data_IF_655482433141
#
_entry.id   IF_655482433141
#
_cell.length_a   1.000
_cell.length_b   1.000
_cell.length_c   1.000
_cell.angle_alpha   90.00
_cell.angle_beta   90.00
_cell.angle_gamma   90.00
#
_symmetry.space_group_name_H-M   'P 1'
#
loop_
_entity.id
_entity.type
_entity.pdbx_description
1 polymer ?
#
# COMPACT_ATOMS: atom_id res chain seq x y z
N UNK A 1 30.19 2.99 22.05
CA UNK A 1 29.60 3.29 23.41
C UNK A 1 29.45 2.33 24.75
N UNK A 2 29.72 2.54 25.44
CA UNK A 2 29.68 1.65 26.53
C UNK A 2 28.43 1.51 26.97
N UNK A 3 28.25 0.27 26.96
CA UNK A 3 26.69 -0.09 27.83
C UNK A 3 27.15 -0.90 28.93
N UNK A 4 26.31 -0.46 29.92
CA UNK A 4 26.60 -1.01 31.24
C UNK A 4 25.74 -1.94 31.62
N UNK A 5 25.35 -3.17 32.02
CA UNK A 5 24.55 -4.28 32.60
C UNK A 5 24.30 -4.01 33.88
N UNK A 6 23.10 -3.86 34.15
CA UNK A 6 22.67 -4.19 35.65
C UNK A 6 22.23 -4.78 36.39
N UNK A 7 23.29 -6.03 36.79
CA UNK A 7 22.65 -7.15 37.35
C UNK A 7 22.71 -7.52 38.42
N UNK A 8 23.18 -6.51 39.92
CA UNK A 8 23.05 -6.80 40.85
C UNK A 8 22.76 -5.33 41.51
N UNK A 9 22.12 -4.88 41.23
CA UNK A 9 21.22 -3.31 41.19
C UNK A 9 19.14 -3.71 41.66
N UNK A 10 18.75 -3.88 42.70
CA UNK A 10 17.40 -4.77 42.67
C UNK A 10 16.25 -3.38 42.55
N UNK A 11 16.78 -2.02 42.68
CA UNK A 11 16.30 -0.42 42.20
C UNK A 11 16.19 -0.33 40.97
N UNK A 12 16.89 -0.55 39.91
CA UNK A 12 17.32 -0.75 38.50
C UNK A 12 16.32 -1.70 37.94
N UNK A 13 16.22 -2.96 38.50
CA UNK A 13 15.86 -4.38 37.97
C UNK A 13 14.45 -3.89 37.38
N UNK A 14 14.09 -3.59 36.01
CA UNK A 14 12.95 -4.02 35.06
C UNK A 14 12.65 -2.83 34.67
N UNK A 15 13.48 -1.55 35.24
CA UNK A 15 13.10 -0.48 34.78
C UNK A 15 13.34 0.31 33.32
N UNK A 16 12.10 0.71 32.61
CA UNK A 16 12.44 1.50 31.49
C UNK A 16 11.95 2.73 31.30
N UNK A 17 12.87 3.40 30.11
CA UNK A 17 12.27 5.13 30.08
C UNK A 17 13.67 5.59 29.96
N UNK A 18 13.44 6.82 30.38
CA UNK A 18 14.89 7.67 30.43
C UNK A 18 14.28 8.19 31.71
N UNK A 19 15.94 8.48 32.96
CA UNK A 19 15.56 9.01 33.87
C UNK A 19 17.42 10.00 33.81
N UNK A 20 16.60 10.88 33.90
CA UNK A 20 17.80 12.03 33.63
C UNK A 20 18.79 12.35 32.16
N UNK A 21 20.18 11.93 32.13
CA UNK A 21 20.70 11.51 31.02
C UNK A 21 21.26 9.87 30.21
N UNK A 22 20.21 9.16 31.36
CA UNK A 22 20.40 7.68 31.46
C UNK A 22 18.96 7.43 30.56
N UNK A 23 19.32 6.41 29.38
CA UNK A 23 18.06 5.55 28.74
C UNK A 23 18.01 3.96 29.51
N UNK A 24 17.03 3.80 30.32
CA UNK A 24 17.41 2.31 30.37
C UNK A 24 16.17 1.52 29.76
N UNK A 25 16.35 0.11 29.34
CA UNK A 25 15.58 -0.66 28.98
C UNK A 25 16.04 -2.08 28.96
N UNK A 26 14.99 -3.33 28.90
CA UNK A 26 14.86 -4.34 29.40
C UNK A 26 15.41 -5.48 28.02
N UNK A 27 16.81 -6.03 28.28
CA UNK A 27 16.78 -7.20 26.82
C UNK A 27 17.23 -8.41 27.40
N UNK A 28 16.95 -9.38 27.04
CA UNK A 28 16.80 -10.50 27.51
C UNK A 28 16.89 -10.80 29.06
N UNK A 29 16.22 -10.25 29.55
CA UNK A 29 15.69 -10.02 30.75
C UNK A 29 17.03 -9.31 31.71
N UNK A 30 17.96 -8.93 31.20
CA UNK A 30 18.63 -8.01 31.73
C UNK A 30 18.28 -6.18 31.59
N UNK A 31 18.68 -5.75 32.65
CA UNK A 31 18.35 -4.61 32.74
C UNK A 31 19.58 -3.78 32.14
N UNK A 32 19.60 -2.98 31.28
CA UNK A 32 20.27 -2.50 30.70
C UNK A 32 20.39 -1.20 30.34
N UNK A 33 21.68 0.28 30.46
CA UNK A 33 21.73 1.35 30.62
C UNK A 33 22.85 1.67 29.69
N UNK A 34 22.34 3.18 28.86
CA UNK A 34 23.00 4.07 27.88
C UNK A 34 22.85 5.59 28.21
N UNK A 35 24.40 6.48 27.99
CA UNK A 35 23.72 7.91 28.12
C UNK A 35 22.55 8.27 26.65
N UNK A 36 21.70 8.90 27.44
CA UNK A 36 21.12 9.32 26.60
C UNK A 36 21.05 10.04 25.12
N UNK A 37 20.60 9.08 24.38
CA UNK A 37 21.06 10.13 22.63
C UNK A 37 20.54 11.38 22.77
N UNK A 38 21.61 12.17 22.56
CA UNK A 38 20.69 13.71 22.22
C UNK A 38 20.70 13.75 20.79
N UNK A 39 20.05 15.23 19.93
CA UNK A 39 19.33 15.28 18.81
C UNK A 39 20.56 14.89 18.05
N UNK A 40 19.85 14.18 16.78
CA UNK A 40 21.19 14.17 15.13
C UNK A 40 21.64 15.24 14.65
N UNK A 41 22.99 15.01 14.66
CA UNK A 41 23.59 16.19 14.37
C UNK A 41 24.00 16.25 12.80
N UNK A 42 23.59 15.25 12.16
CA UNK A 42 23.75 15.09 10.52
C UNK A 42 22.52 15.88 9.84
N UNK A 43 22.46 17.10 8.92
CA UNK A 43 21.45 16.67 8.11
C UNK A 43 20.96 15.44 7.53
N UNK A 44 19.50 15.20 7.49
CA UNK A 44 18.65 14.12 6.78
C UNK A 44 19.45 13.97 5.03
N UNK A 45 19.72 12.71 4.82
CA UNK A 45 20.59 12.80 3.12
C UNK A 45 18.86 12.74 2.41
N UNK A 46 19.40 12.73 1.05
CA UNK A 46 18.40 13.18 0.26
C UNK A 46 17.07 12.34 0.09
N UNK A 47 17.61 11.00 0.51
CA UNK A 47 16.58 9.61 0.61
C UNK A 47 15.62 9.67 1.92
N UNK A 48 16.27 10.44 3.00
CA UNK A 48 15.88 10.50 4.04
C UNK A 48 14.68 11.55 4.06
N UNK A 49 14.47 12.30 3.25
CA UNK A 49 13.57 13.71 2.92
C UNK A 49 12.73 12.84 2.28
N UNK A 50 13.06 12.40 1.19
CA UNK A 50 11.92 11.69 0.41
C UNK A 50 10.86 10.42 0.88
N UNK A 51 11.98 9.93 1.78
CA UNK A 51 10.52 9.17 3.02
C UNK A 51 9.90 9.80 3.93
N UNK A 52 10.48 11.05 4.45
CA UNK A 52 9.79 12.23 5.08
C UNK A 52 8.71 12.78 4.19
N UNK A 53 8.58 13.07 3.23
CA UNK A 53 8.01 13.44 2.33
C UNK A 53 6.64 13.05 1.98
N UNK A 54 7.21 11.51 1.99
CA UNK A 54 6.25 10.47 1.53
C UNK A 54 5.00 10.36 2.72
N UNK A 55 6.14 9.99 4.16
CA UNK A 55 5.04 9.95 5.62
C UNK A 55 4.02 11.20 5.70
N UNK A 56 4.64 12.41 5.62
CA UNK A 56 4.25 13.66 5.10
C UNK A 56 2.50 13.39 4.61
N UNK A 57 2.29 13.01 3.39
CA UNK A 57 1.29 13.10 2.38
C UNK A 57 0.58 11.78 3.22
N UNK A 58 1.20 10.83 3.43
CA UNK A 58 0.15 9.56 3.65
C UNK A 58 -0.82 9.87 5.17
N UNK A 59 0.00 10.41 6.03
CA UNK A 59 -0.39 10.99 7.49
C UNK A 59 -1.50 12.18 7.30
N UNK A 60 -1.17 13.33 6.31
CA UNK A 60 -2.08 13.99 5.94
C UNK A 60 -3.68 13.09 5.57
N UNK A 61 -3.56 12.39 4.15
CA UNK A 61 -4.18 11.61 3.82
C UNK A 61 -5.25 11.40 4.89
N UNK A 62 -4.66 10.68 5.40
CA UNK A 62 -5.18 9.53 6.99
C UNK A 62 -6.13 10.30 7.82
N UNK A 63 -5.53 11.43 7.84
CA UNK A 63 -6.29 12.97 8.72
C UNK A 63 -7.62 13.16 8.37
N UNK A 64 -7.31 13.40 7.30
CA UNK A 64 -9.03 13.80 6.20
C UNK A 64 -9.54 12.32 6.09
N UNK A 65 -9.50 11.53 5.97
CA UNK A 65 -10.12 10.13 5.58
C UNK A 65 -10.61 10.04 7.01
N UNK A 66 -10.31 10.05 8.41
CA UNK A 66 -10.32 10.03 9.58
C UNK A 66 -11.76 11.30 10.08
N UNK A 67 -11.51 12.48 9.28
CA UNK A 67 -12.43 13.59 9.08
C UNK A 67 -13.84 13.09 8.97
N UNK A 68 -14.17 12.64 8.30
CA UNK A 68 -15.19 12.04 7.13
C UNK A 68 -15.58 10.62 7.86
N UNK A 69 -17.13 11.10 8.84
CA UNK A 69 -17.51 9.72 9.37
C UNK A 69 -17.81 8.48 8.51
N UNK A 70 -17.98 8.83 7.12
CA UNK A 70 -18.28 7.28 6.55
C UNK A 70 -16.98 6.70 5.99
N UNK A 71 -15.72 7.48 5.71
CA UNK A 71 -14.60 6.88 5.36
C UNK A 71 -14.12 5.94 6.88
N UNK A 72 -14.39 6.95 7.80
CA UNK A 72 -13.87 6.46 9.48
C UNK A 72 -14.72 5.21 9.34
N UNK A 73 -15.52 4.95 9.35
CA UNK A 73 -16.21 3.64 9.39
C UNK A 73 -16.05 2.25 8.58
N UNK A 74 -15.76 2.66 7.49
CA UNK A 74 -15.03 2.41 6.41
C UNK A 74 -13.50 1.45 6.71
N UNK A 75 -12.19 2.22 6.99
CA UNK A 75 -11.65 1.86 7.87
C UNK A 75 -11.30 1.37 9.37
N UNK A 76 -12.52 1.56 9.79
CA UNK A 76 -12.71 0.84 11.25
C UNK A 76 -13.03 -0.42 11.18
N UNK A 77 -13.70 -0.99 10.51
CA UNK A 77 -14.04 -2.10 9.55
C UNK A 77 -13.01 -2.87 9.07
N UNK A 78 -12.27 -2.37 8.72
CA UNK A 78 -10.50 -2.84 7.64
C UNK A 78 -9.99 -3.17 8.28
N UNK A 79 -9.73 -2.50 9.78
CA UNK A 79 -8.91 -2.49 10.70
C UNK A 79 -8.85 -3.53 11.62
N UNK A 80 -7.16 -4.19 11.50
CA UNK A 80 -6.70 -5.16 12.22
C UNK A 80 -6.48 -5.38 13.34
N UNK A 81 -7.06 -6.41 14.65
CA UNK A 81 -6.80 -6.00 16.19
C UNK A 81 -5.73 -5.49 16.55
N UNK A 82 -5.71 -4.48 17.13
CA UNK A 82 -5.13 -3.35 17.65
C UNK A 82 -4.51 -2.33 16.96
N UNK A 83 -5.27 -1.99 16.02
CA UNK A 83 -5.11 -0.68 14.97
C UNK A 83 -6.01 0.06 14.89
N UNK A 84 -6.27 1.44 15.02
CA UNK A 84 -7.29 2.31 14.84
C UNK A 84 -7.61 2.56 13.14
N UNK A 85 -8.62 3.31 13.42
CA UNK A 85 -9.15 3.85 11.73
C UNK A 85 -7.77 4.29 11.33
N UNK A 86 -7.32 5.13 11.82
CA UNK A 86 -5.70 6.26 11.12
C UNK A 86 -5.42 5.10 10.54
N UNK A 87 -4.43 4.20 11.59
CA UNK A 87 -3.55 3.23 11.02
C UNK A 87 -3.63 2.58 10.06
N UNK A 88 -5.48 2.55 9.90
CA UNK A 88 -6.11 1.61 9.17
C UNK A 88 -5.59 2.70 7.19
N UNK A 89 -6.27 3.90 7.42
CA UNK A 89 -5.95 4.89 6.41
C UNK A 89 -4.80 5.25 5.73
N UNK A 90 -3.66 5.25 6.83
CA UNK A 90 -2.39 5.09 6.80
C UNK A 90 -1.81 3.87 5.72
N UNK A 91 -1.79 2.98 6.58
CA UNK A 91 -1.53 1.47 5.95
C UNK A 91 -2.18 2.03 4.19
N UNK A 92 -3.30 2.02 3.96
CA UNK A 92 -3.81 2.22 2.58
C UNK A 92 -3.28 3.15 1.59
N UNK A 93 -3.12 4.69 2.25
CA UNK A 93 -2.01 5.25 1.34
C UNK A 93 -1.05 5.16 1.51
N UNK A 94 -0.29 4.20 2.26
CA UNK A 94 1.40 3.93 1.72
C UNK A 94 1.32 2.70 1.20
N UNK A 95 0.15 1.98 0.68
CA UNK A 95 0.06 0.93 -0.11
C UNK A 95 -0.75 0.95 -1.45
N UNK A 96 -0.10 1.18 -2.67
CA UNK A 96 -1.12 1.00 -3.69
C UNK A 96 -1.39 -0.71 -4.29
N UNK A 97 -2.44 -0.39 -4.62
CA UNK A 97 -3.05 -1.45 -5.14
C UNK A 97 -2.50 -2.62 -6.14
N UNK A 98 -2.30 -3.92 -5.78
CA UNK A 98 -1.56 -4.54 -7.11
C UNK A 98 -3.06 -5.55 -7.42
N UNK A 99 -2.12 -5.93 -8.96
CA UNK A 99 -2.59 -6.89 -9.77
C UNK A 99 -1.94 -8.08 -9.53
N UNK A 100 -2.59 -9.06 -9.26
CA UNK A 100 -1.80 -10.29 -8.85
C UNK A 100 -2.07 -11.50 -9.96
N UNK A 101 -3.60 -11.42 -10.84
CA UNK A 101 -3.50 -12.32 -11.49
C UNK A 101 -4.58 -11.64 -12.68
N UNK A 102 -3.83 -12.09 -14.24
CA UNK A 102 -4.95 -11.73 -15.24
C UNK A 102 -4.92 -13.03 -16.27
N UNK A 103 -6.55 -13.11 -16.70
CA UNK A 103 -7.00 -13.94 -17.07
C UNK A 103 -7.79 -13.32 -18.60
N UNK A 104 -6.56 -13.79 -19.66
CA UNK A 104 -7.46 -13.38 -21.02
C UNK A 104 -8.15 -14.97 -21.62
N UNK A 105 -8.39 -15.98 -20.85
CA UNK A 105 -9.05 -17.20 -21.31
C UNK A 105 -9.98 -17.15 -22.72
N UNK A 106 -10.87 -15.95 -22.35
CA UNK A 106 -12.24 -15.77 -22.70
C UNK A 106 -12.39 -14.44 -23.38
N UNK A 107 -10.90 -13.87 -23.34
CA UNK A 107 -10.57 -13.27 -24.62
C UNK A 107 -9.97 -13.42 -26.32
N UNK A 108 -11.50 -13.45 -26.84
CA UNK A 108 -10.77 -14.23 -28.27
C UNK A 108 -10.52 -13.04 -29.41
N UNK A 109 -10.57 -11.53 -29.14
CA UNK A 109 -10.54 -10.65 -30.05
C UNK A 109 -11.70 -10.36 -30.64
N UNK A 110 -12.92 -10.74 -29.68
CA UNK A 110 -14.09 -10.76 -30.37
C UNK A 110 -14.86 -9.68 -29.70
N UNK A 111 -15.92 -8.81 -29.94
CA UNK A 111 -16.87 -8.36 -29.27
C UNK A 111 -17.49 -8.85 -28.42
N UNK A 112 -17.66 -8.54 -26.63
CA UNK A 112 -18.00 -9.41 -25.73
C UNK A 112 -16.82 -10.19 -25.22
N UNK A 113 -15.85 -10.47 -25.66
CA UNK A 113 -14.97 -11.71 -24.72
C UNK A 113 -14.11 -10.58 -23.89
N UNK A 114 -14.27 -11.21 -22.74
CA UNK A 114 -14.25 -11.08 -21.32
C UNK A 114 -12.60 -11.16 -20.99
N UNK A 115 -12.43 -10.07 -20.39
CA UNK A 115 -10.75 -10.42 -20.14
C UNK A 115 -11.14 -10.10 -18.12
N UNK A 116 -10.78 -10.69 -17.18
CA UNK A 116 -10.70 -11.16 -15.61
C UNK A 116 -9.66 -10.79 -15.00
N UNK A 117 -9.16 -9.92 -14.07
CA UNK A 117 -8.37 -9.93 -13.62
C UNK A 117 -8.69 -9.77 -11.58
N UNK A 118 -7.20 -10.20 -11.11
CA UNK A 118 -7.12 -10.13 -9.55
C UNK A 118 -6.67 -8.86 -9.19
N UNK A 119 -7.37 -7.96 -8.61
CA UNK A 119 -6.37 -6.40 -8.14
C UNK A 119 -6.74 -6.45 -6.20
N UNK A 120 -5.55 -6.77 -5.47
CA UNK A 120 -5.63 -6.76 -4.18
C UNK A 120 -5.31 -5.54 -3.68
N UNK A 121 -6.20 -4.72 -2.78
CA UNK A 121 -5.90 -3.84 -2.51
C UNK A 121 -6.19 -3.94 -0.60
N UNK A 122 -5.56 -2.79 0.07
CA UNK A 122 -5.32 -2.77 1.75
C UNK A 122 -6.78 -2.73 2.08
N UNK A 123 -7.62 -2.13 1.38
CA UNK A 123 -9.24 -1.59 1.74
C UNK A 123 -10.24 -2.18 0.35
N UNK A 124 -9.90 -1.14 -0.43
CA UNK A 124 -11.05 -1.45 -1.69
C UNK A 124 -10.31 -0.95 -3.08
N UNK A 125 -10.25 -1.39 -3.87
CA UNK A 125 -9.68 -0.83 -5.01
C UNK A 125 -11.07 0.21 -5.48
N UNK A 126 -11.07 1.53 -6.02
CA UNK A 126 -11.90 2.11 -6.25
C UNK A 126 -12.46 2.19 -7.66
N UNK A 127 -11.25 2.14 -8.57
CA UNK A 127 -11.38 2.20 -10.19
C UNK A 127 -10.52 1.25 -10.93
N UNK A 128 -10.91 0.37 -12.04
CA UNK A 128 -9.99 -0.60 -12.57
C UNK A 128 -10.03 -0.05 -14.16
N UNK A 129 -9.32 0.76 -14.79
CA UNK A 129 -8.97 0.85 -16.06
C UNK A 129 -8.70 0.04 -17.28
N UNK A 130 -9.02 -0.52 -18.32
CA UNK A 130 -8.31 -1.54 -18.74
C UNK A 130 -7.63 -0.42 -20.61
N UNK A 131 -7.45 -0.45 -20.84
CA UNK A 131 -6.27 0.05 -22.13
C UNK A 131 -5.66 -1.07 -23.09
N UNK A 132 -6.16 -1.39 -24.20
CA UNK A 132 -6.04 -2.74 -24.86
C UNK A 132 -5.19 -1.76 -26.45
N UNK A 133 -3.94 -2.40 -26.56
CA UNK A 133 -3.09 -1.77 -27.67
C UNK A 133 -2.52 -3.51 -28.23
N UNK A 134 -2.67 -2.49 -29.64
CA UNK A 134 -2.07 -3.63 -31.11
C UNK A 134 -0.55 -3.86 -30.81
N UNK A 135 -0.24 -4.84 -31.49
CA UNK A 135 1.04 -5.52 -31.27
C UNK A 135 2.17 -4.06 -31.51
N UNK A 136 1.87 -3.40 -32.23
CA UNK A 136 2.70 -1.97 -33.14
C UNK A 136 2.45 -0.72 -31.73
N UNK A 137 1.49 -0.72 -30.53
CA UNK A 137 1.68 -0.21 -29.57
C UNK A 137 0.57 0.84 -29.81
N UNK A 138 -0.58 0.76 -30.87
CA UNK A 138 -1.40 1.33 -31.45
C UNK A 138 -2.10 1.06 -30.02
N UNK A 139 -3.53 2.33 -29.52
CA UNK A 139 -4.55 2.05 -28.96
C UNK A 139 -5.57 1.99 -29.82
N UNK A 140 -5.76 0.30 -29.22
CA UNK A 140 -7.52 -0.15 -29.82
C UNK A 140 -8.73 0.03 -29.06
N UNK A 141 -8.49 0.04 -27.69
CA UNK A 141 -9.61 -0.10 -27.01
C UNK A 141 -9.16 0.69 -25.50
N UNK A 142 -10.53 1.58 -25.38
CA UNK A 142 -10.27 1.70 -23.26
C UNK A 142 -11.46 1.66 -22.79
N UNK A 143 -11.70 1.40 -21.81
CA UNK A 143 -13.23 1.33 -20.94
C UNK A 143 -12.65 1.12 -19.26
N UNK A 144 -13.71 1.19 -18.83
CA UNK A 144 -13.61 1.14 -17.62
C UNK A 144 -14.18 -0.59 -17.15
N UNK A 145 -13.59 -0.83 -16.23
CA UNK A 145 -13.92 -2.56 -15.48
C UNK A 145 -14.99 -2.67 -14.92
N UNK A 146 -15.90 -3.50 -14.40
CA UNK A 146 -16.32 -3.50 -13.53
C UNK A 146 -15.94 -4.66 -12.66
N UNK A 147 -16.48 -4.13 -11.40
CA UNK A 147 -16.03 -5.23 -10.08
C UNK A 147 -17.02 -6.22 -9.96
N UNK A 148 -16.59 -7.38 -9.63
CA UNK A 148 -16.70 -8.86 -9.73
C UNK A 148 -17.31 -9.30 -7.92
N UNK A 149 -16.81 -10.67 -7.75
CA UNK A 149 -17.51 -10.94 -6.38
C UNK A 149 -15.99 -11.04 -5.69
N UNK A 150 -15.77 -10.17 -4.39
CA UNK A 150 -14.43 -9.75 -4.17
C UNK A 150 -13.29 -9.20 -4.33
N UNK A 151 -12.81 -9.64 -4.74
CA UNK A 151 -10.70 -8.84 -5.39
C UNK A 151 -11.22 -9.12 -6.88
N UNK A 152 -12.02 -9.40 -7.58
CA UNK A 152 -12.19 -9.80 -8.80
C UNK A 152 -13.00 -8.52 -9.68
N UNK A 153 -12.19 -8.40 -11.11
CA UNK A 153 -12.57 -7.58 -11.98
C UNK A 153 -13.00 -8.00 -13.42
N UNK A 154 -14.00 -7.31 -14.16
CA UNK A 154 -13.93 -7.67 -15.27
C UNK A 154 -14.32 -6.98 -16.40
N UNK A 155 -13.52 -6.84 -16.98
CA UNK A 155 -13.66 -6.11 -18.73
C UNK A 155 -14.12 -7.08 -20.13
N UNK A 156 -15.44 -6.20 -20.40
CA UNK A 156 -15.67 -6.85 -21.59
C UNK A 156 -15.53 -5.82 -22.85
N UNK A 157 -14.57 -6.54 -23.77
CA UNK A 157 -14.18 -5.76 -24.99
C UNK A 157 -15.75 -5.25 -26.34
N UNK A 158 -15.28 -4.41 -26.30
CA UNK A 158 -16.31 -3.32 -27.19
C UNK A 158 -16.28 -3.51 -28.63
N UNK A 159 -14.27 -3.47 -29.18
CA UNK A 159 -14.20 -3.54 -30.26
C UNK A 159 -13.29 -4.76 -30.63
N UNK A 160 -14.09 -5.19 -31.69
CA UNK A 160 -13.20 -6.15 -32.18
C UNK A 160 -11.69 -6.45 -32.91
N UNK A 161 -10.60 -7.12 -32.06
CA UNK A 161 -9.73 -7.33 -32.43
C UNK A 161 -9.58 -8.58 -33.02
N UNK A 162 -9.26 -8.81 -34.41
CA UNK A 162 -8.62 -9.51 -35.36
C UNK A 162 -7.42 -9.79 -35.26
N UNK A 163 -6.40 -9.63 -34.76
CA UNK A 163 -4.91 -9.78 -34.55
C UNK A 163 -4.78 -9.81 -33.13
N UNK A 164 -5.41 -10.96 -32.36
CA UNK A 164 -5.23 -10.51 -30.69
C UNK A 164 -4.06 -10.92 -30.37
N UNK A 165 -3.11 -11.31 -30.67
CA UNK A 165 -1.76 -12.54 -31.05
C UNK A 165 -0.60 -11.30 -30.88
N UNK A 166 -0.09 -11.70 -29.58
CA UNK A 166 1.03 -9.66 -29.86
C UNK A 166 -0.03 -8.71 -29.05
N UNK A 167 -0.97 -8.59 -28.61
CA UNK A 167 -1.83 -7.35 -28.13
C UNK A 167 -1.47 -7.19 -26.86
N UNK A 168 -1.44 -5.81 -26.54
CA UNK A 168 -1.04 -5.88 -24.70
C UNK A 168 -2.17 -5.29 -24.14
N UNK A 169 -2.67 -5.72 -22.78
CA UNK A 169 -3.28 -5.22 -22.22
C UNK A 169 -3.03 -4.56 -21.09
N UNK A 170 -2.70 -3.38 -20.69
CA UNK A 170 -3.03 -2.19 -19.84
C UNK A 170 -3.93 -2.37 -18.80
N UNK A 171 -3.91 -2.41 -17.47
CA UNK A 171 -4.54 -2.11 -16.50
C UNK A 171 -3.89 -1.42 -15.85
N UNK A 172 -4.93 -0.11 -15.67
CA UNK A 172 -4.70 0.81 -14.33
C UNK A 172 -5.37 0.31 -13.25
N UNK A 173 -4.94 0.33 -12.32
CA UNK A 173 -6.07 0.47 -10.58
C UNK A 173 -5.68 1.13 -9.90
N UNK A 174 -7.14 2.08 -9.41
CA UNK A 174 -6.91 3.02 -8.67
C UNK A 174 -7.40 2.86 -6.85
N UNK A 175 -6.90 3.23 -5.89
CA UNK A 175 -7.50 2.82 -4.38
C UNK A 175 -8.18 4.07 -4.52
N UNK A 176 -8.81 3.95 -2.85
CA UNK A 176 -9.52 5.28 -2.43
C UNK A 176 -8.40 6.14 -2.28
N UNK A 177 -7.18 5.92 -1.74
CA UNK A 177 -6.36 6.83 -1.04
C UNK A 177 -5.81 7.84 -2.96
N UNK A 178 -6.10 7.12 -4.12
CA UNK A 178 -5.50 7.84 -5.55
C UNK A 178 -4.27 7.25 -5.63
N UNK A 179 -4.24 6.28 -5.32
CA UNK A 179 -2.61 5.80 -5.57
C UNK A 179 -3.14 4.84 -6.73
N UNK A 180 -1.65 4.92 -7.58
CA UNK A 180 -2.38 3.99 -8.93
C UNK A 180 -0.98 3.09 -9.77
N UNK A 181 -1.85 1.63 -9.83
CA UNK A 181 -1.09 0.98 -10.24
C UNK A 181 -1.25 0.55 -11.60
N UNK A 182 0.22 0.33 -12.36
CA UNK A 182 -0.24 -0.49 -13.70
C UNK A 182 0.64 -1.70 -14.06
N UNK A 183 -0.07 -2.42 -14.49
CA UNK A 183 0.05 -3.66 -14.99
C UNK A 183 -0.55 -4.12 -16.32
N UNK A 184 0.79 -4.40 -17.36
CA UNK A 184 1.14 -4.99 -18.91
C UNK A 184 1.47 -6.18 -18.64
N UNK A 185 0.12 -7.17 -20.09
CA UNK A 185 0.25 -8.53 -20.27
C UNK A 185 -0.14 -8.59 -21.83
N UNK A 186 0.80 -9.16 -22.54
CA UNK A 186 0.67 -9.20 -23.54
C UNK A 186 -0.55 -11.03 -24.24
N UNK A 187 -1.30 -10.68 -25.04
CA UNK A 187 -2.02 -12.00 -25.01
C UNK A 187 -1.59 -12.84 -25.91
#
# INVERSE_FOLDING_TARGET
MAKIINEENPMMNGTSGSIGNLTFMTRNGQTISWPKRGPNKKPPTEEQVAVQVKFERFAAYAQEAIADPEKKLLYAKAAKKGQSAFNAAFRDAARPPRVSEIDTRQYRGLVGGVIRFLVKDVVRVESVKVKILSEAGAELEQGDAVSGIGNYWKYTATVANPAMLGSRVLVTATDLPGNITEAEFEI
#
